data_IF_665194263859
#
_entry.id   IF_665194263859
#
_cell.length_a   1.000
_cell.length_b   1.000
_cell.length_c   1.000
_cell.angle_alpha   90.00
_cell.angle_beta   90.00
_cell.angle_gamma   90.00
#
_symmetry.space_group_name_H-M   'P 1'
#
loop_
_entity.id
_entity.type
_entity.pdbx_description
1 polymer ?
#
# COMPACT_ATOMS: atom_id res chain seq x y z
N UNK A 1 10.00 -27.31 30.70
CA UNK A 1 9.81 -26.63 29.27
C UNK A 1 10.36 -27.73 27.90
N UNK A 2 9.93 -28.53 27.25
CA UNK A 2 10.40 -29.48 26.44
C UNK A 2 11.29 -28.46 25.15
N UNK A 3 12.00 -28.67 24.71
CA UNK A 3 12.80 -28.15 23.59
C UNK A 3 12.43 -28.58 22.31
N UNK A 4 11.44 -27.65 21.35
CA UNK A 4 11.03 -27.96 19.71
C UNK A 4 12.17 -27.97 18.96
N UNK A 5 12.78 -29.09 18.24
CA UNK A 5 13.94 -28.61 17.08
C UNK A 5 13.19 -28.73 15.71
N UNK A 6 13.61 -28.14 14.31
CA UNK A 6 12.92 -28.45 12.79
C UNK A 6 14.20 -29.39 12.21
N UNK A 7 14.89 -30.36 12.13
CA UNK A 7 15.32 -30.81 10.74
C UNK A 7 15.26 -30.07 9.46
N UNK A 8 16.29 -29.12 9.12
CA UNK A 8 16.13 -28.43 7.93
C UNK A 8 16.83 -29.14 6.99
N UNK A 9 16.14 -29.71 5.75
CA UNK A 9 16.87 -30.39 3.95
C UNK A 9 16.64 -29.12 3.69
N UNK A 10 17.96 -28.63 2.88
CA UNK A 10 18.34 -27.94 1.52
C UNK A 10 17.69 -27.91 0.97
N UNK A 11 16.73 -29.50 0.35
CA UNK A 11 16.20 -29.58 -0.82
C UNK A 11 14.36 -29.03 -0.42
N UNK A 12 14.68 -29.30 0.92
CA UNK A 12 13.29 -28.77 1.17
C UNK A 12 13.05 -27.35 1.44
N UNK A 13 13.93 -26.45 2.06
CA UNK A 13 14.08 -25.46 1.95
C UNK A 13 13.75 -24.76 0.82
N UNK A 14 14.64 -25.19 -0.60
CA UNK A 14 14.83 -24.71 -1.43
C UNK A 14 12.94 -25.18 -2.55
N UNK A 15 12.55 -26.47 -2.25
CA UNK A 15 11.39 -26.54 -2.42
C UNK A 15 10.11 -25.38 -1.78
N UNK A 16 10.33 -25.16 -0.56
CA UNK A 16 9.34 -24.34 0.12
C UNK A 16 9.64 -23.01 -0.45
N UNK A 17 11.23 -22.74 -0.79
CA UNK A 17 11.05 -21.15 -1.20
C UNK A 17 10.71 -20.86 -2.74
N UNK A 18 10.59 -22.12 -3.19
CA UNK A 18 9.94 -21.64 -4.37
C UNK A 18 8.07 -21.80 -4.51
N UNK A 19 7.46 -21.94 -3.32
CA UNK A 19 6.06 -22.66 -3.14
C UNK A 19 5.38 -20.90 -3.19
N UNK A 20 6.01 -19.80 -2.76
CA UNK A 20 5.35 -18.89 -2.57
C UNK A 20 5.82 -17.48 -3.61
N UNK A 21 6.63 -18.21 -4.47
CA UNK A 21 7.47 -17.06 -6.15
C UNK A 21 6.37 -16.73 -7.00
N UNK A 22 5.99 -15.74 -6.56
CA UNK A 22 4.68 -14.81 -8.09
C UNK A 22 5.92 -15.27 -9.16
N UNK A 23 4.42 -15.45 -9.82
CA UNK A 23 5.20 -15.73 -11.53
C UNK A 23 5.98 -14.69 -11.96
N UNK A 24 7.10 -14.13 -12.43
CA UNK A 24 7.60 -13.54 -12.83
C UNK A 24 6.73 -12.82 -14.09
N UNK A 25 5.56 -13.67 -14.80
CA UNK A 25 4.68 -13.31 -15.67
C UNK A 25 3.43 -12.07 -15.01
N UNK A 26 3.44 -12.28 -13.57
CA UNK A 26 2.47 -11.58 -12.89
C UNK A 26 2.89 -10.46 -12.87
N UNK A 27 4.15 -9.72 -12.95
CA UNK A 27 4.54 -8.42 -13.25
C UNK A 27 4.54 -7.89 -14.12
N UNK A 28 4.38 -8.87 -15.58
CA UNK A 28 4.16 -7.95 -16.75
C UNK A 28 2.75 -8.40 -17.30
N UNK A 29 1.45 -8.91 -16.64
CA UNK A 29 0.39 -9.04 -17.05
C UNK A 29 0.12 -7.16 -16.66
N UNK A 30 -0.78 -6.63 -17.58
CA UNK A 30 -1.93 -5.72 -17.10
C UNK A 30 -2.59 -5.47 -16.40
N UNK A 31 -3.14 -4.88 -15.87
CA UNK A 31 -4.38 -4.67 -15.22
C UNK A 31 -5.88 -4.08 -16.20
N UNK A 32 -6.94 -4.34 -16.29
CA UNK A 32 -7.86 -3.96 -17.14
C UNK A 32 -7.86 -2.55 -16.36
N UNK A 33 -7.53 -1.49 -17.68
CA UNK A 33 -7.66 -0.37 -17.57
C UNK A 33 -8.62 0.20 -17.16
N UNK A 34 -9.96 -0.20 -17.30
CA UNK A 34 -11.07 0.32 -16.44
C UNK A 34 -11.32 0.28 -14.67
N UNK A 35 -11.03 -1.03 -14.53
CA UNK A 35 -11.15 -1.47 -13.10
C UNK A 35 -9.24 -0.74 -12.32
N UNK A 36 -8.44 -0.11 -13.36
CA UNK A 36 -7.52 0.71 -12.24
C UNK A 36 -7.95 2.00 -12.33
N UNK A 37 -8.58 2.10 -13.76
CA UNK A 37 -9.32 3.77 -13.70
C UNK A 37 -10.12 3.66 -12.29
N UNK A 38 -11.02 2.94 -12.32
CA UNK A 38 -12.19 2.98 -11.37
C UNK A 38 -11.35 3.36 -9.98
N UNK A 39 -10.32 2.31 -9.38
CA UNK A 39 -9.80 2.18 -8.30
C UNK A 39 -8.83 3.66 -7.93
N UNK A 40 -7.92 3.89 -9.02
CA UNK A 40 -7.67 5.50 -9.08
C UNK A 40 -8.48 6.91 -8.65
N UNK A 41 -9.68 6.30 -9.05
CA UNK A 41 -10.73 7.75 -8.96
C UNK A 41 -11.36 7.21 -7.26
N UNK A 42 -11.40 6.48 -6.96
CA UNK A 42 -12.17 6.08 -5.70
C UNK A 42 -10.93 6.49 -4.56
N UNK A 43 -9.66 5.65 -4.62
CA UNK A 43 -8.98 6.47 -3.39
C UNK A 43 -8.53 7.76 -3.83
N UNK A 44 -8.52 8.62 -4.76
CA UNK A 44 -7.98 9.86 -4.92
C UNK A 44 -9.67 10.76 -4.03
N UNK A 45 -10.49 10.24 -4.09
CA UNK A 45 -11.91 10.46 -3.41
C UNK A 45 -12.00 10.62 -2.19
N UNK A 46 -10.98 9.16 -1.64
CA UNK A 46 -10.70 9.78 -0.49
C UNK A 46 -9.75 9.85 0.68
N UNK A 47 -8.85 10.16 -0.51
CA UNK A 47 -7.90 11.17 -0.33
C UNK A 47 -7.98 12.49 -0.26
N UNK A 48 -9.48 12.76 -0.98
CA UNK A 48 -9.53 14.51 -0.29
C UNK A 48 -10.26 14.29 0.91
N UNK A 49 -11.28 13.60 1.35
CA UNK A 49 -12.14 13.47 2.87
C UNK A 49 -11.09 13.31 3.86
N UNK A 50 -9.66 12.33 3.46
CA UNK A 50 -8.33 12.60 4.59
C UNK A 50 -7.77 13.74 4.46
N UNK A 51 -8.06 14.72 3.17
CA UNK A 51 -7.29 16.02 3.56
C UNK A 51 -8.31 16.96 4.17
N UNK A 52 -9.64 16.84 4.00
CA UNK A 52 -10.89 17.73 4.64
C UNK A 52 -10.45 17.22 6.19
N UNK A 53 -10.42 16.46 6.83
CA UNK A 53 -10.35 16.09 7.92
C UNK A 53 -8.93 16.19 8.57
N UNK A 54 -7.71 16.21 7.89
CA UNK A 54 -6.45 16.79 8.10
C UNK A 54 -6.57 18.07 8.46
N UNK A 55 -6.83 18.99 7.44
CA UNK A 55 -6.97 20.19 7.99
C UNK A 55 -8.16 20.67 9.15
N UNK A 56 -9.52 20.24 9.19
CA UNK A 56 -10.17 19.74 10.44
C UNK A 56 -9.69 19.66 11.80
N UNK A 57 -9.18 18.20 11.86
CA UNK A 57 -7.54 18.44 12.85
C UNK A 57 -6.55 19.66 12.99
N UNK A 58 -5.97 19.69 12.15
CA UNK A 58 -5.15 20.54 12.28
C UNK A 58 -6.22 22.30 13.06
N UNK A 59 -7.00 22.55 12.98
CA UNK A 59 -7.85 23.51 13.71
C UNK A 59 -8.09 23.52 14.77
N UNK A 60 -8.46 21.74 14.71
CA UNK A 60 -8.87 21.47 16.42
C UNK A 60 -7.61 21.85 17.26
N UNK A 61 -6.18 21.15 16.64
CA UNK A 61 -5.22 20.93 17.68
C UNK A 61 -4.49 22.68 17.69
N UNK A 62 -4.89 23.83 16.85
CA UNK A 62 -4.18 25.02 17.50
C UNK A 62 -5.00 25.30 18.83
N UNK A 63 -6.15 24.97 19.06
CA UNK A 63 -6.78 25.60 20.28
C UNK A 63 -6.83 24.57 21.54
N UNK A 64 -5.87 23.19 21.44
CA UNK A 64 -5.87 22.57 22.62
C UNK A 64 -4.44 22.55 23.15
N UNK A 65 -4.62 22.16 24.02
CA UNK A 65 -2.76 22.02 25.06
C UNK A 65 -2.56 20.80 24.71
N UNK A 66 -0.72 20.66 24.98
CA UNK A 66 0.03 19.87 24.72
C UNK A 66 -0.32 18.09 25.08
N UNK A 67 -0.40 18.31 26.29
CA UNK A 67 -1.41 17.55 27.16
C UNK A 67 -2.35 16.76 26.49
N UNK A 68 -3.75 17.58 25.94
CA UNK A 68 -4.67 16.98 25.60
C UNK A 68 -4.52 16.38 24.32
N UNK A 69 -3.24 16.87 23.45
CA UNK A 69 -2.62 16.71 22.12
C UNK A 69 -2.66 14.89 22.07
N UNK A 70 -1.56 15.16 22.69
CA UNK A 70 -1.01 13.03 23.33
C UNK A 70 -2.12 12.42 23.48
N UNK A 71 -3.12 12.61 23.98
CA UNK A 71 -4.53 11.73 24.48
C UNK A 71 -5.24 11.38 23.04
N UNK A 72 -5.55 12.67 22.67
CA UNK A 72 -6.65 13.00 21.67
C UNK A 72 -6.41 11.69 20.29
N UNK A 73 -5.22 11.24 20.18
CA UNK A 73 -4.94 10.80 18.53
C UNK A 73 -4.91 9.25 19.45
N UNK A 74 -5.13 8.92 20.42
CA UNK A 74 -4.90 7.63 20.89
C UNK A 74 -6.61 6.96 20.38
N UNK A 75 -6.51 5.85 19.56
CA UNK A 75 -8.03 4.92 19.11
C UNK A 75 -8.79 6.27 17.78
N UNK A 76 -8.37 7.16 17.15
CA UNK A 76 -8.70 7.89 16.26
C UNK A 76 -7.64 7.56 15.07
N UNK A 77 -8.55 7.52 13.79
CA UNK A 77 -7.42 7.39 12.75
C UNK A 77 -7.05 8.74 12.47
N UNK A 78 -5.75 8.49 12.67
CA UNK A 78 -4.71 9.58 12.36
C UNK A 78 -4.79 10.48 10.56
N UNK A 79 -5.28 10.87 10.30
CA UNK A 79 -5.42 11.59 9.25
C UNK A 79 -4.22 11.80 7.96
N UNK A 80 -2.85 12.20 8.41
CA UNK A 80 -1.80 12.24 8.22
C UNK A 80 -1.34 10.94 7.58
N UNK A 81 -1.23 10.38 8.21
CA UNK A 81 -0.43 8.72 8.60
C UNK A 81 -1.18 8.20 7.39
N UNK A 82 -2.83 8.13 7.24
CA UNK A 82 -3.34 7.41 6.47
C UNK A 82 -3.68 7.92 5.06
N UNK A 83 -3.41 9.70 4.69
CA UNK A 83 -3.18 10.04 3.87
C UNK A 83 -1.64 9.52 2.53
N UNK A 84 -0.43 9.33 3.44
CA UNK A 84 0.67 8.86 3.03
C UNK A 84 0.57 7.69 2.63
N UNK A 85 -0.04 6.97 3.49
CA UNK A 85 -0.39 5.21 3.10
C UNK A 85 -0.84 5.33 2.04
N UNK A 86 -1.95 6.04 1.15
CA UNK A 86 -2.03 6.36 -0.03
C UNK A 86 -2.03 6.97 -0.73
N UNK A 87 -1.14 7.81 -1.04
CA UNK A 87 -0.27 8.34 -1.78
C UNK A 87 0.85 7.00 -2.28
N UNK A 88 1.34 6.52 -1.19
CA UNK A 88 2.31 5.25 -1.82
C UNK A 88 1.45 4.41 -2.75
N UNK A 89 0.31 3.49 -2.27
CA UNK A 89 -0.42 2.56 -3.07
C UNK A 89 -0.85 3.56 -4.65
N UNK A 90 -1.01 4.43 -4.70
CA UNK A 90 -1.70 5.12 -5.79
C UNK A 90 0.02 5.11 -6.65
N UNK A 91 1.12 5.73 -6.32
CA UNK A 91 1.87 6.17 -7.23
C UNK A 91 2.41 4.25 -7.32
N UNK A 92 2.49 3.33 -6.71
CA UNK A 92 3.34 2.42 -6.71
C UNK A 92 2.30 1.52 -8.07
N UNK A 93 0.65 1.84 -7.79
CA UNK A 93 0.19 0.93 -8.77
C UNK A 93 -0.08 1.99 -9.94
N UNK A 94 0.25 3.25 -10.43
CA UNK A 94 0.39 3.72 -11.48
C UNK A 94 1.94 4.13 -11.95
N UNK A 95 2.91 3.54 -11.53
CA UNK A 95 4.34 3.42 -11.98
C UNK A 95 4.79 1.64 -12.63
N UNK A 96 3.59 1.05 -11.93
CA UNK A 96 3.84 -0.47 -12.50
C UNK A 96 2.89 -0.75 -13.29
N UNK A 97 1.73 -0.19 -13.66
CA UNK A 97 1.37 -0.05 -15.31
C UNK A 97 1.31 0.71 -15.90
N UNK A 98 2.24 1.49 -16.09
CA UNK A 98 2.83 2.66 -16.77
C UNK A 98 3.86 2.24 -17.46
N UNK A 99 4.80 1.35 -17.04
CA UNK A 99 6.13 0.32 -17.47
C UNK A 99 5.72 -0.36 -17.57
N UNK A 100 4.61 -1.60 -17.38
CA UNK A 100 4.07 -2.48 -17.83
C UNK A 100 3.73 -2.55 -19.03
N UNK A 101 2.85 -1.10 -19.46
CA UNK A 101 2.65 -1.00 -21.11
C UNK A 101 3.59 0.14 -21.60
N UNK A 102 4.51 0.43 -21.71
CA UNK A 102 5.49 0.71 -22.31
C UNK A 102 6.62 -0.43 -22.21
N UNK A 103 7.09 -1.46 -21.83
CA UNK A 103 7.31 -2.82 -21.89
C UNK A 103 6.63 -3.83 -22.71
N UNK A 104 5.23 -3.60 -22.60
CA UNK A 104 4.85 -4.70 -23.64
C UNK A 104 4.99 -4.24 -25.24
N UNK A 105 4.96 -3.05 -25.14
CA UNK A 105 4.61 -2.52 -26.74
C UNK A 105 5.80 -2.55 -27.26
N UNK A 106 6.83 -3.15 -26.82
CA UNK A 106 8.62 -3.01 -26.84
C UNK A 106 9.22 -4.77 -27.33
N UNK A 107 8.60 -5.02 -26.23
CA UNK A 107 8.89 -6.55 -25.72
C UNK A 107 8.12 -7.63 -26.87
N UNK A 108 6.68 -7.31 -26.97
CA UNK A 108 5.65 -8.36 -27.73
C UNK A 108 5.60 -8.02 -29.22
N UNK A 109 6.14 -7.33 -29.59
CA UNK A 109 5.95 -6.61 -30.70
C UNK A 109 6.37 -7.82 -32.15
#
# INVERSE_FOLDING_TARGET
>A
SISINYRKNELEQKMLLNLHKKSWKDGLTLSDYNEHCSINEDTVAEMLDLAKNYNKSLEDEEKMTPEQLAIKNVGKQDPKRHLEEKVDKVMQNNIVQCLGAMLDTIVFK
#
